data_IF_484998224217
#
_entry.id   IF_484998224217
#
_cell.length_a   1.000
_cell.length_b   1.000
_cell.length_c   1.000
_cell.angle_alpha   90.00
_cell.angle_beta   90.00
_cell.angle_gamma   90.00
#
_symmetry.space_group_name_H-M   'P 1'
#
loop_
_entity.id
_entity.type
_entity.pdbx_description
1 polymer ?
#
# COMPACT_ATOMS: atom_id res chain seq x y z
N UNK A 1 -5.92 35.27 -61.40
CA UNK A 1 -5.08 34.25 -60.46
C UNK A 1 -4.50 35.31 -59.17
N UNK A 2 -4.03 36.21 -58.86
CA UNK A 2 -3.68 37.08 -57.96
C UNK A 2 -4.78 37.35 -56.44
N UNK A 3 -5.86 36.83 -56.54
CA UNK A 3 -7.06 36.75 -55.88
C UNK A 3 -7.06 35.82 -55.25
N UNK A 4 -6.51 34.26 -55.59
CA UNK A 4 -6.38 33.15 -55.03
C UNK A 4 -5.50 33.02 -53.45
N UNK A 5 -4.32 33.32 -54.48
CA UNK A 5 -3.26 33.10 -53.37
C UNK A 5 -3.37 34.22 -52.22
N UNK A 6 -3.87 35.27 -51.62
CA UNK A 6 -4.16 36.33 -50.93
C UNK A 6 -5.08 35.53 -49.80
N UNK A 7 -6.22 35.03 -50.49
CA UNK A 7 -7.25 34.05 -49.29
C UNK A 7 -6.76 32.87 -49.20
N UNK A 8 -5.40 32.19 -49.54
CA UNK A 8 -5.05 30.95 -48.86
C UNK A 8 -4.01 31.44 -47.88
N UNK A 9 -3.36 32.61 -48.29
CA UNK A 9 -1.85 33.83 -47.14
C UNK A 9 -3.02 33.23 -46.05
N UNK A 10 -3.79 34.65 -45.92
CA UNK A 10 -5.14 34.61 -44.89
C UNK A 10 -5.33 33.18 -43.82
N UNK A 11 -5.65 32.58 -44.77
CA UNK A 11 -6.42 31.19 -44.38
C UNK A 11 -5.25 30.84 -43.40
N UNK A 12 -3.85 30.36 -43.82
CA UNK A 12 -3.03 30.05 -43.66
C UNK A 12 -2.50 30.13 -42.56
N UNK A 13 -2.45 31.95 -42.47
CA UNK A 13 -2.37 32.81 -41.59
C UNK A 13 -3.03 32.47 -39.98
N UNK A 14 -4.54 32.96 -40.14
CA UNK A 14 -5.71 32.53 -39.36
C UNK A 14 -5.25 30.77 -38.61
N UNK A 15 -5.13 29.90 -39.23
CA UNK A 15 -4.74 28.60 -38.91
C UNK A 15 -3.78 28.53 -37.96
N UNK A 16 -2.25 29.21 -38.68
CA UNK A 16 -1.33 28.99 -37.23
C UNK A 16 -1.93 30.32 -36.22
N UNK A 17 -2.67 31.00 -35.84
CA UNK A 17 -2.64 32.06 -35.25
C UNK A 17 -3.99 30.80 -34.25
N UNK A 18 -4.54 29.96 -35.09
CA UNK A 18 -5.79 29.16 -34.28
C UNK A 18 -4.93 28.29 -33.59
N UNK A 19 -3.72 27.83 -34.31
CA UNK A 19 -2.84 26.40 -33.36
C UNK A 19 -1.95 26.86 -32.72
N UNK A 20 -1.73 28.34 -32.19
CA UNK A 20 -1.00 28.99 -31.31
C UNK A 20 -1.61 29.11 -30.15
N UNK A 21 -3.05 29.62 -30.69
CA UNK A 21 -4.04 30.23 -29.32
C UNK A 21 -4.35 28.92 -29.04
N UNK A 22 -4.44 27.41 -29.81
CA UNK A 22 -5.08 26.66 -29.15
C UNK A 22 -4.14 25.58 -28.90
N UNK A 23 -2.53 26.02 -29.12
CA UNK A 23 -1.36 24.92 -28.26
C UNK A 23 -0.96 25.74 -26.80
N UNK A 24 -1.42 27.41 -26.87
CA UNK A 24 -1.06 28.24 -25.59
C UNK A 24 -2.43 28.13 -24.70
N UNK A 25 -3.33 27.60 -25.16
CA UNK A 25 -4.74 27.22 -23.93
C UNK A 25 -4.60 26.14 -24.09
N UNK A 26 -3.72 25.06 -24.04
CA UNK A 26 -3.59 23.80 -23.90
C UNK A 26 -2.72 23.67 -22.59
N UNK A 27 -2.38 24.96 -21.80
CA UNK A 27 -1.42 25.04 -20.89
C UNK A 27 -2.03 25.62 -19.87
N UNK A 28 -3.16 25.64 -19.36
CA UNK A 28 -3.81 26.37 -18.34
C UNK A 28 -4.80 25.16 -17.64
N UNK A 29 -4.31 24.26 -17.52
CA UNK A 29 -4.38 22.63 -16.54
C UNK A 29 -3.93 23.45 -15.25
N UNK A 30 -5.20 23.72 -14.29
CA UNK A 30 -4.27 24.47 -13.03
C UNK A 30 -3.67 23.40 -12.47
N UNK A 31 -2.13 23.65 -12.59
CA UNK A 31 -1.23 22.68 -11.97
C UNK A 31 -1.44 22.78 -10.31
N UNK A 32 -2.33 21.95 -9.74
CA UNK A 32 -2.32 21.59 -8.40
C UNK A 32 -0.91 20.95 -8.03
N UNK A 33 -0.85 20.99 -6.80
CA UNK A 33 0.58 20.71 -6.65
C UNK A 33 0.37 20.03 -4.22
N UNK A 34 0.46 18.86 -4.27
CA UNK A 34 0.15 18.22 -3.04
C UNK A 34 1.21 19.23 -2.13
N UNK A 35 2.25 20.20 -2.57
CA UNK A 35 3.16 20.28 -1.46
C UNK A 35 3.15 22.30 -1.90
N UNK A 36 1.98 22.45 -2.62
CA UNK A 36 1.50 24.33 -2.93
C UNK A 36 1.74 24.81 -1.68
N UNK A 37 1.26 24.46 0.18
CA UNK A 37 1.44 25.39 1.12
C UNK A 37 2.38 25.05 1.80
N UNK A 38 3.55 24.34 1.20
CA UNK A 38 4.67 24.20 2.30
C UNK A 38 5.96 25.17 2.75
N UNK A 39 5.68 26.20 1.52
CA UNK A 39 6.58 27.97 1.92
C UNK A 39 5.59 28.48 2.19
N UNK A 40 4.51 28.54 2.78
CA UNK A 40 3.17 29.58 2.88
C UNK A 40 2.59 29.28 4.08
N UNK A 41 2.29 28.18 4.52
CA UNK A 41 1.93 27.66 6.08
C UNK A 41 2.62 26.03 6.03
N UNK A 42 3.74 26.08 6.63
CA UNK A 42 4.29 24.66 6.71
C UNK A 42 3.65 23.84 7.61
N UNK A 43 2.76 24.74 8.37
CA UNK A 43 2.21 23.41 9.66
C UNK A 43 0.84 23.42 9.02
N UNK A 44 0.12 23.33 7.53
CA UNK A 44 -1.19 23.38 7.45
C UNK A 44 -1.65 22.05 7.60
N UNK A 45 -1.13 21.25 6.97
CA UNK A 45 -1.49 19.64 7.12
C UNK A 45 -1.03 19.18 8.40
N UNK A 46 -0.04 19.37 9.23
CA UNK A 46 -0.62 19.17 11.13
C UNK A 46 -1.69 19.82 11.75
N UNK A 47 -1.62 21.09 11.46
CA UNK A 47 -3.17 21.65 11.86
C UNK A 47 -4.67 21.03 11.66
N UNK A 48 -4.72 20.77 10.52
CA UNK A 48 -6.02 19.81 10.00
C UNK A 48 -6.20 18.54 10.37
N UNK A 49 -4.75 18.10 10.01
CA UNK A 49 -4.71 16.55 10.73
C UNK A 49 -5.30 16.62 12.47
N UNK A 50 -4.90 17.41 13.19
CA UNK A 50 -4.89 17.66 14.52
C UNK A 50 -6.54 17.70 14.73
N UNK A 51 -7.49 18.57 14.12
CA UNK A 51 -8.70 18.89 14.49
C UNK A 51 -9.26 18.04 13.91
N UNK A 52 -9.19 17.05 12.70
CA UNK A 52 -10.31 15.95 12.65
C UNK A 52 -9.90 15.05 13.21
N UNK A 53 -8.53 14.51 13.88
CA UNK A 53 -8.65 13.03 14.54
C UNK A 53 -9.36 13.58 15.90
N UNK A 54 -9.40 14.80 16.08
CA UNK A 54 -10.08 15.18 17.68
C UNK A 54 -11.50 15.31 17.13
N UNK A 55 -12.07 15.85 15.77
CA UNK A 55 -13.63 15.53 15.48
C UNK A 55 -14.47 14.05 15.16
N UNK A 56 -13.05 13.11 15.11
CA UNK A 56 -13.17 11.71 14.73
C UNK A 56 -13.63 11.04 16.01
N UNK A 57 -12.55 11.39 16.86
CA UNK A 57 -12.69 11.17 18.51
C UNK A 57 -14.18 11.55 18.99
N UNK A 58 -14.23 12.85 18.95
CA UNK A 58 -15.87 13.06 19.27
C UNK A 58 -17.48 12.51 18.83
N UNK A 59 -17.09 12.11 17.59
CA UNK A 59 -18.44 11.54 16.69
C UNK A 59 -17.64 10.34 15.33
N UNK A 60 -18.01 8.92 15.42
CA UNK A 60 -17.53 8.22 14.55
C UNK A 60 -18.25 8.91 13.12
N UNK A 61 -19.24 9.74 13.35
CA UNK A 61 -19.38 9.98 11.95
C UNK A 61 -18.94 11.16 11.22
N UNK A 62 -18.34 12.03 12.00
CA UNK A 62 -17.14 13.21 11.82
C UNK A 62 -16.67 12.56 10.32
N UNK A 63 -15.90 11.54 9.92
CA UNK A 63 -15.23 11.08 9.04
C UNK A 63 -16.14 10.84 7.73
N UNK A 64 -16.86 9.97 7.77
CA UNK A 64 -17.76 9.14 6.64
C UNK A 64 -18.59 10.93 5.97
N UNK A 65 -18.98 11.72 7.43
CA UNK A 65 -19.51 13.03 7.04
C UNK A 65 -18.83 14.08 6.39
N UNK A 66 -17.33 14.51 6.99
CA UNK A 66 -16.47 14.84 5.81
C UNK A 66 -15.91 14.66 4.62
N UNK A 67 -16.20 13.92 4.56
CA UNK A 67 -15.79 12.42 3.31
C UNK A 67 -16.94 13.45 2.50
N UNK A 68 -18.01 12.65 2.82
CA UNK A 68 -19.60 12.96 1.84
C UNK A 68 -19.78 14.51 1.37
N UNK A 69 -19.19 15.69 2.51
CA UNK A 69 -19.26 17.34 2.06
C UNK A 69 -17.76 17.37 1.09
N UNK A 70 -16.85 16.59 1.01
CA UNK A 70 -15.84 16.76 -0.20
C UNK A 70 -16.52 16.34 -1.64
N UNK A 71 -17.04 15.11 -1.67
CA UNK A 71 -18.16 14.41 -2.18
C UNK A 71 -18.53 16.20 -3.11
N UNK A 72 -19.79 16.26 -2.13
CA UNK A 72 -20.94 17.07 -2.40
C UNK A 72 -20.38 18.28 -3.24
N UNK A 73 -19.33 19.26 -2.49
CA UNK A 73 -19.00 19.85 -2.76
C UNK A 73 -18.23 20.31 -4.44
N UNK A 74 -17.18 19.05 -4.40
CA UNK A 74 -17.20 18.41 -5.82
C UNK A 74 -17.92 18.64 -7.13
N UNK A 75 -18.76 17.68 -6.44
CA UNK A 75 -19.70 17.14 -7.37
C UNK A 75 -20.39 18.05 -8.20
N UNK A 76 -21.14 18.93 -7.51
CA UNK A 76 -21.61 20.35 -7.54
C UNK A 76 -21.58 21.41 -8.50
N UNK A 77 -20.27 21.71 -7.77
CA UNK A 77 -19.22 23.66 -8.67
C UNK A 77 -17.78 23.45 -8.25
N UNK A 78 -17.66 22.23 -8.37
CA UNK A 78 -15.95 21.62 -8.56
C UNK A 78 -15.12 22.16 -7.93
N UNK A 79 -15.23 21.76 -6.60
CA UNK A 79 -14.26 21.73 -5.61
C UNK A 79 -14.31 22.88 -5.09
N UNK A 80 -14.94 23.57 -5.09
CA UNK A 80 -14.40 25.39 -4.69
C UNK A 80 -14.89 25.56 -3.11
N UNK A 81 -15.36 25.04 -2.24
CA UNK A 81 -16.13 25.19 -1.16
C UNK A 81 -17.50 25.95 -0.60
N UNK A 82 -18.00 25.97 -2.12
CA UNK A 82 -19.26 26.37 -1.96
C UNK A 82 -20.09 26.46 -1.34
N UNK A 83 -20.18 24.77 -0.61
CA UNK A 83 -20.93 24.05 0.02
C UNK A 83 -20.79 24.07 1.62
N UNK A 84 -19.67 25.45 2.12
CA UNK A 84 -19.58 25.72 3.06
C UNK A 84 -20.05 27.29 3.16
N UNK A 85 -20.48 27.70 2.41
CA UNK A 85 -20.96 28.87 2.31
C UNK A 85 -22.44 29.47 2.84
N UNK A 86 -22.56 30.32 3.96
CA UNK A 86 -24.19 30.61 4.61
C UNK A 86 -24.70 31.64 4.18
N UNK A 87 -25.70 30.93 3.10
CA UNK A 87 -26.46 31.95 2.57
C UNK A 87 -27.53 33.02 3.43
N UNK A 88 -27.59 34.09 3.09
CA UNK A 88 -28.26 35.06 3.54
C UNK A 88 -29.92 35.09 3.89
N UNK A 89 -30.42 34.04 3.06
CA UNK A 89 -31.61 33.65 2.60
C UNK A 89 -32.06 32.74 3.27
N UNK A 90 -31.11 31.69 3.74
CA UNK A 90 -31.05 30.79 4.79
C UNK A 90 -31.59 29.28 4.01
N UNK A 91 -30.75 29.26 2.57
CA UNK A 91 -31.06 28.76 1.81
C UNK A 91 -29.52 27.82 1.48
N UNK A 92 -28.87 27.85 2.38
CA UNK A 92 -27.64 26.84 2.44
C UNK A 92 -27.32 25.79 2.91
N UNK A 93 -26.60 25.06 2.14
CA UNK A 93 -26.40 23.35 2.47
C UNK A 93 -26.57 22.84 3.65
N UNK A 94 -25.81 23.81 4.78
CA UNK A 94 -25.41 23.81 6.45
C UNK A 94 -27.62 23.57 6.98
N UNK A 95 -27.95 24.76 6.00
CA UNK A 95 -29.39 24.67 7.32
C UNK A 95 -30.45 24.40 6.35
N UNK A 96 -30.56 23.91 5.19
CA UNK A 96 -31.59 23.20 5.02
C UNK A 96 -31.84 21.77 5.34
N UNK A 97 -33.14 21.77 5.62
CA UNK A 97 -33.45 20.44 6.29
C UNK A 97 -33.60 19.63 5.90
N UNK A 98 -33.84 19.64 4.15
CA UNK A 98 -34.16 18.20 3.19
C UNK A 98 -33.05 17.97 2.79
N UNK A 99 -31.21 18.24 2.85
CA UNK A 99 -30.39 17.98 2.76
C UNK A 99 -30.45 16.80 3.87
N UNK A 100 -31.15 15.48 3.84
CA UNK A 100 -30.42 14.14 5.12
C UNK A 100 -28.71 13.86 4.58
N UNK A 101 -28.26 14.22 4.01
CA UNK A 101 -27.49 13.08 3.37
C UNK A 101 -26.21 14.00 4.05
N UNK A 102 -26.00 15.71 4.36
CA UNK A 102 -24.61 16.16 4.65
C UNK A 102 -25.45 16.44 5.80
N UNK A 103 -24.08 15.35 7.12
CA UNK A 103 -23.97 15.71 8.43
C UNK A 103 -23.56 17.02 8.72
N UNK A 104 -24.14 17.37 10.15
CA UNK A 104 -23.44 18.39 11.30
C UNK A 104 -21.92 18.42 11.34
N UNK A 105 -21.38 16.67 11.82
CA UNK A 105 -19.95 16.66 12.05
C UNK A 105 -19.14 16.68 10.81
N UNK A 106 -19.69 16.80 9.82
CA UNK A 106 -18.79 17.17 8.47
C UNK A 106 -18.08 18.61 8.24
N UNK A 107 -19.24 19.37 8.42
CA UNK A 107 -19.25 20.81 8.38
C UNK A 107 -18.63 21.46 9.97
N UNK A 108 -18.60 20.85 10.70
CA UNK A 108 -18.24 21.29 12.10
C UNK A 108 -16.61 20.93 11.85
N UNK A 109 -16.21 19.71 11.47
CA UNK A 109 -14.70 18.94 11.24
C UNK A 109 -13.95 20.61 10.31
N UNK A 110 -14.38 20.50 9.41
CA UNK A 110 -13.85 21.65 8.77
C UNK A 110 -13.98 23.17 8.97
N UNK A 111 -14.59 23.82 10.01
CA UNK A 111 -14.85 24.72 10.89
C UNK A 111 -14.13 25.01 11.94
N UNK A 112 -13.66 23.77 12.34
CA UNK A 112 -12.77 23.90 13.53
C UNK A 112 -11.66 24.01 12.98
N UNK A 113 -11.36 22.88 11.81
CA UNK A 113 -9.80 22.57 11.15
C UNK A 113 -9.58 24.25 10.67
N UNK A 114 -10.61 24.73 9.97
CA UNK A 114 -10.15 26.61 9.82
C UNK A 114 -10.15 27.57 10.44
N UNK A 115 -10.56 27.28 11.52
CA UNK A 115 -10.48 28.46 13.01
C UNK A 115 -9.60 28.43 13.35
N UNK A 116 -8.66 26.90 13.05
CA UNK A 116 -6.99 26.66 13.99
C UNK A 116 -6.06 26.83 13.21
N UNK A 117 -6.26 27.04 11.54
CA UNK A 117 -5.24 27.23 10.41
C UNK A 117 -5.45 28.94 9.90
N UNK A 118 -6.88 29.53 10.83
CA UNK A 118 -6.85 31.21 10.98
C UNK A 118 -6.22 31.29 12.25
N UNK A 119 -5.89 30.72 13.22
CA UNK A 119 -5.21 31.42 14.65
C UNK A 119 -3.62 31.15 14.49
N UNK A 120 -3.31 30.62 13.50
CA UNK A 120 -1.56 29.94 13.36
C UNK A 120 -1.22 31.72 12.39
N UNK A 121 -0.48 31.80 13.22
CA UNK A 121 0.86 33.35 12.30
C UNK A 121 0.89 33.60 11.10
N UNK A 122 1.56 31.81 10.93
CA UNK A 122 2.03 31.82 9.30
C UNK A 122 1.03 31.44 8.73
N UNK A 123 0.24 31.39 8.96
CA UNK A 123 -1.19 30.36 7.89
C UNK A 123 -2.45 31.17 7.84
N UNK A 124 -2.92 32.31 8.87
CA UNK A 124 -3.60 33.24 8.84
C UNK A 124 -3.96 33.75 7.47
N UNK A 125 -5.33 33.43 7.06
CA UNK A 125 -5.62 34.14 5.78
C UNK A 125 -5.13 33.55 4.34
N UNK A 126 -4.14 32.70 4.43
CA UNK A 126 -3.15 32.34 3.56
C UNK A 126 -3.92 30.93 3.09
N UNK A 127 -4.39 29.97 3.33
CA UNK A 127 -5.12 28.46 3.42
C UNK A 127 -6.71 28.75 2.58
N UNK A 128 -6.97 28.73 1.61
CA UNK A 128 -8.17 28.47 1.08
C UNK A 128 -9.39 27.30 1.86
N UNK A 129 -10.37 27.50 1.70
CA UNK A 129 -11.39 26.80 2.05
C UNK A 129 -11.56 25.73 1.65
N UNK A 130 -11.31 25.32 0.52
CA UNK A 130 -11.61 24.30 -0.13
C UNK A 130 -10.01 23.00 -0.29
N UNK A 131 -9.17 23.84 -0.01
CA UNK A 131 -7.84 22.86 0.03
C UNK A 131 -8.03 22.00 1.79
N UNK A 132 -8.52 23.23 2.53
CA UNK A 132 -8.83 22.43 3.96
C UNK A 132 -9.92 21.80 3.99
N UNK A 133 -11.03 21.80 3.44
CA UNK A 133 -12.27 20.75 3.33
C UNK A 133 -11.14 19.44 2.23
N UNK A 134 -10.79 19.62 1.26
CA UNK A 134 -9.67 18.57 0.64
C UNK A 134 -8.59 18.09 2.01
N UNK A 135 -7.98 18.35 2.53
CA UNK A 135 -7.00 18.15 3.24
C UNK A 135 -7.87 17.24 4.71
N UNK A 136 -9.06 17.72 4.57
CA UNK A 136 -9.14 17.37 5.80
C UNK A 136 -10.53 15.90 5.32
N UNK A 137 -10.77 15.94 4.09
CA UNK A 137 -11.41 14.68 3.56
C UNK A 137 -10.44 13.59 3.45
N UNK A 138 -9.36 13.86 2.96
CA UNK A 138 -7.88 12.84 3.07
C UNK A 138 -7.81 12.67 4.60
N UNK A 139 -7.75 13.32 5.64
CA UNK A 139 -7.31 12.76 7.04
C UNK A 139 -8.48 12.29 7.55
N UNK A 140 -9.67 11.97 7.30
CA UNK A 140 -10.81 11.73 7.47
C UNK A 140 -10.61 10.15 7.03
N UNK A 141 -9.89 9.89 6.14
CA UNK A 141 -9.47 8.40 4.89
C UNK A 141 -8.21 8.08 5.68
N UNK A 142 -7.19 8.63 5.82
CA UNK A 142 -6.03 8.80 5.07
C UNK A 142 -5.30 8.74 6.85
N UNK A 143 -5.29 7.44 7.58
CA UNK A 143 -4.53 7.27 8.80
C UNK A 143 -3.08 6.84 8.71
N UNK A 144 -2.45 6.58 7.67
CA UNK A 144 -1.64 6.12 7.48
C UNK A 144 -0.19 7.40 6.84
N UNK A 145 0.85 7.81 7.10
CA UNK A 145 1.84 8.55 6.43
C UNK A 145 3.34 8.07 6.64
N UNK A 146 3.98 8.65 5.75
CA UNK A 146 5.48 8.28 6.62
C UNK A 146 6.11 9.00 7.49
N UNK A 147 5.81 10.12 8.07
CA UNK A 147 6.12 10.74 9.01
C UNK A 147 5.62 10.32 10.23
N UNK A 148 4.90 9.51 10.48
CA UNK A 148 3.58 9.77 11.42
C UNK A 148 4.11 9.39 12.81
N UNK A 149 5.66 8.79 13.11
CA UNK A 149 6.71 9.00 13.94
C UNK A 149 7.76 9.58 14.35
N UNK A 150 7.90 10.76 13.51
CA UNK A 150 8.58 11.31 13.88
C UNK A 150 8.59 12.17 14.59
N UNK A 151 7.37 12.92 15.28
CA UNK A 151 7.55 13.74 16.42
C UNK A 151 7.59 12.37 18.02
N UNK A 152 7.77 11.40 18.04
CA UNK A 152 7.33 10.66 18.57
C UNK A 152 8.56 9.55 18.84
N UNK A 153 8.96 9.10 18.12
CA UNK A 153 9.82 8.19 17.98
C UNK A 153 10.58 8.10 16.37
N UNK A 154 11.82 9.33 16.93
CA UNK A 154 12.36 9.80 15.36
C UNK A 154 13.60 8.66 14.78
N UNK A 155 13.97 7.89 15.50
CA UNK A 155 15.29 6.89 14.95
C UNK A 155 14.35 5.69 14.51
N UNK A 156 13.11 5.35 14.63
CA UNK A 156 12.66 3.98 14.35
C UNK A 156 13.01 3.49 13.49
N UNK A 157 12.98 4.28 11.96
CA UNK A 157 13.52 3.15 10.80
C UNK A 157 15.02 2.66 10.76
N UNK A 158 15.59 3.61 11.61
CA UNK A 158 17.11 2.58 11.98
C UNK A 158 17.01 2.19 12.49
N UNK A 159 16.85 2.28 13.76
CA UNK A 159 16.37 1.07 14.86
C UNK A 159 16.24 -0.48 14.03
N UNK A 160 14.64 -0.34 13.02
CA UNK A 160 14.41 -1.48 12.52
C UNK A 160 15.06 -2.16 11.51
N UNK A 161 15.81 -0.81 10.38
CA UNK A 161 17.04 -1.47 9.85
C UNK A 161 17.77 -2.24 10.04
N UNK A 162 18.75 -1.96 11.67
CA UNK A 162 19.49 -2.30 12.10
C UNK A 162 19.21 -3.65 12.84
N UNK A 163 17.85 -3.62 13.24
CA UNK A 163 17.54 -5.31 13.79
C UNK A 163 17.43 -6.15 12.73
N UNK A 164 16.58 -5.89 11.45
CA UNK A 164 16.56 -6.54 10.16
C UNK A 164 17.83 -7.25 9.60
N UNK A 165 19.27 -6.36 9.53
CA UNK A 165 20.31 -6.58 9.41
C UNK A 165 20.67 -7.83 10.37
N UNK A 166 20.64 -7.36 11.61
CA UNK A 166 20.60 -8.57 12.44
C UNK A 166 20.34 -10.03 12.10
N UNK A 167 18.91 -10.16 11.93
CA UNK A 167 18.28 -10.94 11.76
C UNK A 167 19.07 -11.93 10.23
N UNK A 168 19.32 -11.07 9.51
CA UNK A 168 19.46 -12.07 7.62
C UNK A 168 20.93 -11.78 8.20
N UNK A 169 21.91 -11.91 8.82
CA UNK A 169 23.21 -12.49 8.88
C UNK A 169 23.05 -13.59 9.85
N UNK A 170 21.98 -13.60 11.07
CA UNK A 170 21.63 -14.67 11.48
C UNK A 170 21.39 -15.76 10.64
N UNK A 171 20.24 -15.64 10.24
CA UNK A 171 19.37 -16.43 8.71
C UNK A 171 19.27 -15.56 7.53
N UNK A 172 19.85 -16.17 6.24
CA UNK A 172 19.34 -15.80 5.01
C UNK A 172 17.92 -16.09 5.27
N UNK A 173 16.97 -16.96 5.62
CA UNK A 173 15.53 -17.08 5.32
C UNK A 173 15.00 -15.43 6.20
N UNK A 174 15.33 -14.96 6.95
CA UNK A 174 14.98 -13.71 7.86
C UNK A 174 13.92 -12.62 6.79
N UNK A 175 15.00 -13.02 5.31
CA UNK A 175 14.52 -11.65 4.21
C UNK A 175 13.06 -12.22 4.20
N UNK A 176 12.94 -13.75 3.04
CA UNK A 176 12.00 -13.61 2.53
C UNK A 176 10.71 -14.47 3.60
N UNK A 177 10.90 -14.58 4.81
CA UNK A 177 10.20 -14.98 5.72
C UNK A 177 9.19 -13.87 6.15
N UNK A 178 10.24 -12.63 5.74
CA UNK A 178 9.87 -11.67 6.65
C UNK A 178 8.55 -10.96 6.12
N UNK A 179 8.60 -10.87 4.47
CA UNK A 179 8.71 -10.28 3.61
C UNK A 179 7.02 -11.45 3.29
N UNK A 180 6.93 -12.73 2.91
CA UNK A 180 5.55 -13.56 3.55
C UNK A 180 5.37 -13.38 4.34
N UNK A 181 5.70 -12.90 5.70
CA UNK A 181 4.48 -12.40 7.05
C UNK A 181 3.85 -11.32 6.74
N UNK A 182 4.26 -10.19 5.94
CA UNK A 182 3.78 -9.14 5.69
C UNK A 182 2.32 -9.07 5.15
N UNK A 183 2.73 -10.23 4.03
CA UNK A 183 1.62 -10.35 2.95
C UNK A 183 0.69 -11.48 3.21
N UNK A 184 0.40 -11.92 4.23
CA UNK A 184 0.04 -13.19 5.13
C UNK A 184 -0.90 -11.94 6.40
N UNK A 185 -0.32 -11.07 6.92
CA UNK A 185 -0.88 -10.38 7.49
C UNK A 185 -1.79 -9.68 6.95
N UNK A 186 -1.06 -9.24 6.05
CA UNK A 186 -2.41 -7.95 5.43
C UNK A 186 -3.66 -9.03 4.75
N UNK A 187 -3.07 -9.91 4.18
CA UNK A 187 -4.25 -11.08 3.20
C UNK A 187 -5.79 -11.82 4.18
N UNK A 188 -5.56 -11.13 5.17
CA UNK A 188 -6.27 -12.62 6.44
C UNK A 188 -7.11 -11.26 6.75
N UNK A 189 -6.87 -10.67 7.50
CA UNK A 189 -8.12 -9.60 8.64
C UNK A 189 -7.70 -8.10 7.85
N UNK A 190 -6.61 -7.80 7.47
CA UNK A 190 -6.11 -6.32 7.25
C UNK A 190 -4.65 -6.66 7.76
N UNK A 191 -3.67 -5.36 7.36
CA UNK A 191 -2.29 -4.99 7.74
C UNK A 191 -2.05 -4.69 9.26
N UNK A 192 -2.92 -5.66 10.69
CA UNK A 192 -3.01 -5.42 11.62
C UNK A 192 -2.04 -6.03 12.87
N UNK A 193 -1.31 -6.55 12.21
CA UNK A 193 -0.34 -7.61 13.07
C UNK A 193 -1.11 -9.21 13.68
N UNK A 194 -2.22 -9.24 13.42
CA UNK A 194 -3.25 -10.53 14.26
C UNK A 194 -2.01 -11.75 13.53
N UNK A 195 -1.55 -11.50 12.62
CA UNK A 195 -0.62 -12.88 12.23
C UNK A 195 0.27 -13.10 13.77
N UNK A 196 0.65 -11.85 13.89
CA UNK A 196 1.60 -12.48 15.58
C UNK A 196 1.39 -12.88 16.40
N UNK A 197 -0.42 -12.63 16.94
CA UNK A 197 -1.08 -13.50 18.25
C UNK A 197 -0.96 -14.50 18.18
N UNK A 198 -0.61 -15.15 19.63
CA UNK A 198 -0.63 -16.82 19.66
C UNK A 198 -1.72 -17.18 20.28
N UNK A 199 -2.65 -17.93 19.72
CA UNK A 199 -3.47 -18.87 20.36
C UNK A 199 -3.82 -19.26 21.43
N UNK A 200 -4.85 -18.82 22.78
CA UNK A 200 -4.90 -19.39 23.53
C UNK A 200 -4.69 -21.06 23.91
N UNK A 201 -4.70 -21.40 22.79
CA UNK A 201 -4.51 -23.09 23.16
C UNK A 201 -3.95 -23.75 22.66
N UNK A 202 -2.63 -23.09 22.45
CA UNK A 202 -1.62 -24.45 21.59
C UNK A 202 -1.94 -25.10 20.06
N UNK A 203 -2.82 -25.15 20.25
CA UNK A 203 -3.71 -26.44 18.41
C UNK A 203 -4.46 -25.34 17.91
N UNK A 204 -3.02 -25.07 16.99
CA UNK A 204 -3.65 -24.51 15.73
C UNK A 204 -3.59 -25.68 14.31
N UNK A 205 -4.21 -26.38 14.43
CA UNK A 205 -4.29 -27.29 12.97
C UNK A 205 -5.05 -26.60 11.71
N UNK A 206 -4.14 -25.47 11.41
CA UNK A 206 -4.40 -24.90 9.95
C UNK A 206 -2.78 -25.33 9.56
N UNK A 207 -3.08 -26.09 7.74
CA UNK A 207 -2.38 -26.49 6.95
C UNK A 207 -1.07 -25.21 6.83
N UNK A 208 -1.81 -24.10 6.48
CA UNK A 208 -1.59 -22.61 5.96
C UNK A 208 -0.32 -21.76 6.87
N UNK A 209 -0.79 -22.54 8.48
CA UNK A 209 0.12 -22.01 9.52
C UNK A 209 1.58 -22.51 9.55
N UNK A 210 1.52 -24.20 9.32
CA UNK A 210 2.92 -24.36 8.86
C UNK A 210 3.83 -23.66 7.76
N UNK A 211 3.35 -22.79 6.88
CA UNK A 211 4.20 -22.38 6.00
C UNK A 211 4.88 -21.15 6.39
N UNK A 212 4.37 -20.08 7.10
CA UNK A 212 5.41 -19.32 7.48
C UNK A 212 6.50 -19.19 8.84
N UNK A 213 7.54 -18.97 8.29
CA UNK A 213 9.06 -19.72 9.00
C UNK A 213 9.24 -18.97 10.57
N UNK A 214 9.92 -19.93 11.07
CA UNK A 214 10.09 -18.73 12.38
C UNK A 214 10.50 -17.56 12.69
N UNK A 215 11.64 -17.13 11.64
CA UNK A 215 12.75 -16.33 11.40
C UNK A 215 12.09 -14.92 11.03
N UNK A 216 10.36 -15.10 10.24
CA UNK A 216 10.06 -13.85 10.11
C UNK A 216 9.61 -13.73 11.26
N UNK A 217 8.79 -14.03 12.01
CA UNK A 217 8.81 -13.76 12.85
C UNK A 217 9.43 -13.56 14.70
N UNK A 218 10.45 -14.01 14.47
CA UNK A 218 11.72 -13.45 15.00
C UNK A 218 12.37 -12.15 14.97
N UNK A 219 12.74 -11.95 13.24
CA UNK A 219 12.42 -10.65 13.22
C UNK A 219 11.98 -9.72 13.38
N UNK A 220 10.90 -9.97 13.61
CA UNK A 220 9.93 -8.70 14.54
C UNK A 220 10.00 -8.45 15.37
N UNK A 221 10.15 -9.68 16.41
CA UNK A 221 10.07 -9.63 17.61
C UNK A 221 11.83 -9.09 17.95
N UNK A 222 12.65 -9.82 17.70
CA UNK A 222 13.77 -8.65 17.90
C UNK A 222 13.77 -7.48 17.50
N UNK A 223 13.03 -6.92 16.19
CA UNK A 223 12.87 -5.45 16.04
C UNK A 223 12.27 -4.85 17.01
N UNK A 224 10.43 -5.38 17.48
CA UNK A 224 9.69 -4.55 18.91
C UNK A 224 10.86 -4.12 19.56
N UNK A 225 11.37 -5.28 20.10
CA UNK A 225 12.48 -5.36 21.43
C UNK A 225 13.55 -4.27 21.16
N UNK A 226 14.13 -4.08 20.17
CA UNK A 226 15.00 -2.70 19.97
C UNK A 226 14.11 -1.71 19.87
N UNK A 227 13.30 -1.23 19.31
CA UNK A 227 12.81 -0.52 19.13
C UNK A 227 11.83 0.20 20.70
N UNK A 228 11.16 -0.30 21.62
CA UNK A 228 11.10 -0.58 23.29
C UNK A 228 12.15 -0.26 23.88
N UNK A 229 13.17 -0.67 23.65
CA UNK A 229 14.55 -0.41 24.36
C UNK A 229 14.85 1.00 24.12
N UNK A 230 14.42 1.48 23.41
CA UNK A 230 14.26 3.01 23.47
C UNK A 230 13.38 3.79 23.78
N UNK A 231 13.84 4.69 25.04
CA UNK A 231 13.03 5.16 25.82
C UNK A 231 11.82 6.33 25.22
N UNK A 232 11.74 6.55 23.91
CA UNK A 232 11.17 7.46 23.14
C UNK A 232 10.34 7.05 22.59
N UNK A 233 10.73 5.82 21.69
CA UNK A 233 9.69 4.43 21.10
C UNK A 233 8.89 3.74 22.24
N UNK A 234 9.04 3.42 23.69
CA UNK A 234 8.59 2.70 24.09
C UNK A 234 7.39 2.58 24.37
N UNK A 235 6.54 1.04 23.40
CA UNK A 235 4.95 0.94 23.44
C UNK A 235 4.05 1.88 22.51
N UNK A 236 4.79 2.83 22.23
CA UNK A 236 4.05 4.00 20.95
C UNK A 236 4.05 3.44 19.57
N UNK A 237 4.97 2.01 19.29
CA UNK A 237 5.21 2.04 18.14
C UNK A 237 4.35 0.81 17.67
N UNK A 238 3.39 0.64 16.78
CA UNK A 238 3.09 -0.75 16.65
C UNK A 238 3.39 -2.19 16.26
N UNK A 239 2.99 -3.14 16.28
CA UNK A 239 3.66 -4.21 15.65
C UNK A 239 3.41 -4.31 14.49
N UNK A 240 2.38 -3.70 13.32
CA UNK A 240 1.94 -3.79 12.41
C UNK A 240 2.54 -2.80 11.29
N UNK A 241 3.30 -1.97 11.93
CA UNK A 241 4.21 -0.72 11.52
C UNK A 241 5.25 -1.37 11.68
N UNK A 242 6.22 -2.39 12.87
CA UNK A 242 7.31 -2.51 12.70
C UNK A 242 7.23 -3.93 11.92
N UNK A 243 5.92 -4.62 11.27
CA UNK A 243 6.48 -5.85 10.10
C UNK A 243 6.46 -4.66 8.93
N UNK A 244 5.44 -3.72 8.84
CA UNK A 244 6.01 -2.94 7.35
C UNK A 244 7.17 -2.20 7.02
N UNK A 245 7.59 -1.64 7.99
CA UNK A 245 9.33 -1.25 8.38
C UNK A 245 9.78 -2.37 7.74
N UNK A 246 9.91 -3.58 8.49
CA UNK A 246 10.93 -4.44 8.70
C UNK A 246 10.70 -5.48 7.47
N UNK A 247 9.75 -5.32 6.55
CA UNK A 247 9.31 -5.90 5.17
C UNK A 247 10.35 -4.74 4.18
N UNK A 248 10.03 -4.13 4.30
CA UNK A 248 10.99 -2.77 3.44
C UNK A 248 12.40 -2.83 3.67
N UNK A 249 12.86 -3.09 4.50
CA UNK A 249 14.07 -3.67 4.72
C UNK A 249 14.58 -4.84 4.36
N UNK A 250 13.92 -5.98 4.50
CA UNK A 250 14.06 -7.17 4.09
C UNK A 250 14.63 -7.11 2.14
N UNK A 251 13.28 -6.43 1.64
CA UNK A 251 13.58 -5.41 0.23
C UNK A 251 14.60 -5.65 -0.10
N UNK A 252 15.00 -4.19 0.56
CA UNK A 252 15.64 -3.29 0.37
C UNK A 252 17.27 -3.74 0.23
N UNK A 253 17.68 -4.49 1.72
CA UNK A 253 18.80 -5.55 2.24
C UNK A 253 19.29 -6.75 1.24
N UNK A 254 18.14 -6.98 0.59
CA UNK A 254 18.21 -8.25 -0.78
C UNK A 254 18.53 -7.36 -2.07
N UNK A 255 18.43 -6.53 -2.19
CA UNK A 255 19.09 -5.73 -3.48
C UNK A 255 18.25 -5.26 -4.38
N UNK A 256 16.70 -5.02 -3.65
CA UNK A 256 15.54 -4.63 -3.95
C UNK A 256 15.61 -2.93 -3.74
N UNK A 257 14.17 -2.40 -4.10
CA UNK A 257 13.90 -0.99 -4.36
C UNK A 257 13.75 -0.90 -2.57
N UNK A 258 14.48 0.50 -2.25
CA UNK A 258 13.80 0.92 -1.27
C UNK A 258 12.89 2.42 -1.18
N UNK A 259 11.90 2.13 -0.36
CA UNK A 259 10.93 2.78 -1.02
C UNK A 259 10.61 3.69 0.68
N UNK A 260 9.58 4.21 0.61
CA UNK A 260 8.76 5.21 1.87
C UNK A 260 7.94 4.24 2.58
N UNK A 261 7.66 3.87 3.09
CA UNK A 261 6.44 2.96 4.01
C UNK A 261 5.70 4.31 4.81
N UNK A 262 4.39 4.50 4.43
CA UNK A 262 3.10 4.83 5.20
C UNK A 262 3.23 4.09 6.64
N UNK A 263 2.87 4.67 7.52
CA UNK A 263 2.97 4.36 9.22
C UNK A 263 1.56 4.63 9.69
N UNK A 264 1.47 4.44 10.89
CA UNK A 264 0.46 4.60 11.32
C UNK A 264 -0.86 3.48 12.00
N UNK A 265 -0.69 2.23 11.55
CA UNK A 265 -1.45 1.36 11.78
C UNK A 265 -1.35 1.04 13.02
N UNK A 266 -2.72 0.57 13.61
CA UNK A 266 -2.49 -0.32 15.31
C UNK A 266 -2.88 -1.64 14.74
N UNK A 267 -2.26 -2.29 15.80
CA UNK A 267 -2.62 -3.96 15.75
C UNK A 267 -4.14 -3.95 16.41
N UNK A 268 -4.40 -5.29 15.70
CA UNK A 268 -5.61 -5.89 15.66
C UNK A 268 -5.38 -7.20 17.30
N UNK A 269 -6.75 -6.88 17.53
CA UNK A 269 -6.96 -7.76 18.65
C UNK A 269 -7.02 -9.49 18.77
N UNK A 270 -7.23 -9.88 17.67
CA UNK A 270 -7.71 -11.24 17.55
C UNK A 270 -7.08 -11.97 16.02
N UNK A 271 -7.10 -12.83 16.37
CA UNK A 271 -6.13 -13.53 15.14
C UNK A 271 -7.33 -15.17 15.03
N UNK A 272 -7.48 -15.62 14.07
CA UNK A 272 -8.16 -17.03 14.21
C UNK A 272 -7.96 -17.67 12.41
N UNK A 273 -7.45 -19.03 12.53
CA UNK A 273 -7.63 -19.57 11.46
C UNK A 273 -8.69 -19.86 10.79
N UNK A 274 -9.97 -19.65 10.82
CA UNK A 274 -11.40 -19.72 10.38
C UNK A 274 -11.30 -18.42 8.84
N UNK A 275 -10.24 -17.48 9.41
CA UNK A 275 -10.16 -16.42 8.61
C UNK A 275 -8.92 -16.58 7.39
N UNK A 276 -8.80 -17.17 7.36
CA UNK A 276 -7.39 -17.54 6.85
C UNK A 276 -7.96 -18.18 5.29
N UNK A 277 -7.59 -16.69 4.37
CA UNK A 277 -8.11 -17.75 2.80
C UNK A 277 -7.31 -16.93 2.43
N UNK A 278 -6.15 -17.98 1.44
CA UNK A 278 -4.85 -16.98 0.82
C UNK A 278 -5.04 -18.52 -0.57
N UNK A 279 -4.55 -17.38 -1.43
CA UNK A 279 -4.65 -17.95 -3.04
C UNK A 279 -3.28 -19.75 -2.40
N UNK A 280 -3.93 -20.59 -3.47
CA UNK A 280 -3.20 -21.82 -3.42
C UNK A 280 -2.29 -21.40 -4.31
N UNK A 281 -1.18 -22.26 -4.25
CA UNK A 281 -0.18 -22.31 -5.17
C UNK A 281 -0.59 -23.03 -6.53
N UNK A 282 -0.87 -24.15 -6.83
CA UNK A 282 -2.19 -23.45 -7.91
C UNK A 282 -3.24 -23.48 -8.56
N UNK A 283 -3.82 -21.99 -8.06
CA UNK A 283 -4.42 -21.52 -8.46
C UNK A 283 -4.20 -20.80 -10.03
N UNK A 284 -5.59 -20.37 -10.78
CA UNK A 284 -5.34 -20.26 -12.47
C UNK A 284 -5.15 -18.72 -11.88
N UNK A 285 -5.45 -17.75 -13.51
CA UNK A 285 -5.11 -16.11 -12.97
C UNK A 285 -6.14 -15.79 -12.87
N UNK A 286 -7.65 -16.28 -13.13
CA UNK A 286 -8.69 -16.16 -12.89
C UNK A 286 -9.29 -15.96 -11.19
N UNK A 287 -8.45 -17.30 -10.42
CA UNK A 287 -8.83 -16.99 -9.09
C UNK A 287 -8.34 -16.37 -8.26
N UNK A 288 -6.95 -15.90 -9.11
CA UNK A 288 -5.79 -14.76 -8.25
C UNK A 288 -6.55 -13.64 -8.69
N UNK A 289 -6.53 -13.41 -10.23
CA UNK A 289 -7.46 -12.09 -9.82
C UNK A 289 -8.96 -11.80 -9.01
N UNK A 290 -9.79 -12.85 -8.77
CA UNK A 290 -10.50 -12.87 -8.09
C UNK A 290 -10.16 -12.20 -6.50
N UNK A 291 -9.26 -13.34 -6.14
CA UNK A 291 -8.89 -12.72 -5.14
C UNK A 291 -8.00 -11.27 -4.65
N UNK A 292 -7.35 -11.00 -5.78
CA UNK A 292 -6.27 -9.55 -5.27
C UNK A 292 -7.43 -8.92 -5.47
N UNK A 293 -8.58 -8.37 -6.22
CA UNK A 293 -9.10 -7.84 -6.17
C UNK A 293 -10.38 -7.24 -4.95
N UNK A 294 -10.49 -8.11 -4.44
CA UNK A 294 -11.34 -8.24 -3.24
C UNK A 294 -10.32 -7.38 -2.11
N UNK A 295 -8.90 -7.61 -2.19
CA UNK A 295 -7.87 -6.62 -1.64
C UNK A 295 -7.93 -5.09 -2.08
N UNK A 296 -8.64 -4.99 -3.62
CA UNK A 296 -8.90 -3.67 -4.36
C UNK A 296 -7.52 -3.80 -4.97
N UNK A 297 -6.57 -5.22 -4.97
CA UNK A 297 -5.74 -4.84 -5.98
C UNK A 297 -5.39 -5.32 -7.38
N UNK A 298 -5.22 -4.64 -8.49
CA UNK A 298 -5.10 -4.86 -9.70
C UNK A 298 -4.96 -6.10 -9.92
N UNK A 299 -4.86 -6.72 -11.41
CA UNK A 299 -3.79 -7.54 -11.81
C UNK A 299 -2.34 -7.19 -12.48
N UNK A 300 -1.98 -6.21 -12.61
CA UNK A 300 -0.35 -5.89 -12.57
C UNK A 300 -0.37 -5.18 -11.11
N UNK A 301 -0.85 -5.47 -10.00
CA UNK A 301 -0.51 -5.42 -8.64
C UNK A 301 -0.27 -6.62 -8.27
N UNK A 302 -1.17 -7.81 -8.54
CA UNK A 302 -0.65 -9.28 -8.07
C UNK A 302 0.47 -9.53 -8.92
N UNK A 303 0.87 -9.28 -9.99
CA UNK A 303 1.68 -10.10 -10.74
C UNK A 303 3.12 -9.56 -10.59
N UNK A 304 3.30 -7.75 -9.92
CA UNK A 304 3.88 -7.28 -9.38
C UNK A 304 4.81 -7.54 -7.84
N UNK A 305 3.31 -8.32 -7.45
CA UNK A 305 3.71 -8.61 -5.68
C UNK A 305 4.14 -10.31 -5.75
N UNK A 306 3.52 -10.79 -7.01
CA UNK A 306 4.31 -12.30 -7.20
C UNK A 306 5.68 -12.26 -7.28
N UNK A 307 5.89 -11.32 -7.99
CA UNK A 307 7.55 -10.90 -7.73
C UNK A 307 8.32 -11.09 -6.84
N UNK A 308 7.88 -10.66 -5.34
CA UNK A 308 8.50 -11.34 -4.21
C UNK A 308 8.83 -12.86 -3.83
N UNK A 309 8.61 -13.48 -4.54
CA UNK A 309 8.99 -14.64 -5.13
C UNK A 309 10.36 -15.23 -5.43
N UNK A 310 10.92 -13.96 -5.90
CA UNK A 310 11.90 -13.63 -6.29
C UNK A 310 13.32 -14.33 -5.15
N UNK A 311 12.69 -14.24 -3.89
CA UNK A 311 13.24 -14.52 -2.78
C UNK A 311 12.58 -15.79 -2.09
N UNK A 312 13.43 -16.62 -1.69
CA UNK A 312 12.84 -17.81 -0.61
C UNK A 312 12.74 -19.41 -1.38
N UNK A 313 11.85 -19.75 -0.79
CA UNK A 313 11.79 -20.88 -1.07
C UNK A 313 10.65 -21.86 -0.58
N UNK A 314 9.64 -23.10 -1.44
CA UNK A 314 8.68 -23.42 -1.47
C UNK A 314 9.10 -24.95 -1.07
N UNK A 315 8.64 -25.94 0.27
CA UNK A 315 8.40 -26.96 0.31
C UNK A 315 7.70 -27.59 -0.65
N UNK A 316 8.32 -28.95 -1.06
CA UNK A 316 8.08 -29.64 -2.29
C UNK A 316 6.48 -30.12 -2.48
N UNK A 317 6.17 -30.34 -1.03
CA UNK A 317 4.42 -30.60 -0.79
C UNK A 317 3.68 -29.54 -2.20
N UNK A 318 4.03 -28.36 -2.24
CA UNK A 318 3.14 -27.30 -2.47
C UNK A 318 3.37 -26.65 -3.99
N UNK A 319 4.45 -27.73 -4.75
CA UNK A 319 4.50 -28.17 -6.38
C UNK A 319 4.60 -29.45 -6.85
N UNK A 320 4.98 -30.71 -5.67
CA UNK A 320 5.24 -32.03 -6.62
C UNK A 320 4.29 -32.23 -7.47
N UNK A 321 2.88 -31.91 -7.39
CA UNK A 321 1.51 -32.05 -8.78
C UNK A 321 1.99 -31.81 -9.50
N UNK A 322 3.16 -30.77 -10.19
CA UNK A 322 3.24 -30.18 -11.59
C UNK A 322 4.74 -31.12 -12.07
N UNK A 323 5.79 -31.30 -11.26
CA UNK A 323 6.82 -32.60 -11.00
C UNK A 323 6.69 -34.08 -12.26
N UNK A 324 7.29 -34.32 -12.94
CA UNK A 324 7.30 -36.06 -13.32
C UNK A 324 6.77 -36.06 -14.83
N UNK A 325 6.03 -34.87 -15.72
CA UNK A 325 5.37 -34.71 -16.59
C UNK A 325 4.19 -34.27 -16.40
N UNK A 326 3.72 -34.12 -15.07
CA UNK A 326 2.39 -33.45 -14.98
C UNK A 326 1.72 -32.39 -15.42
N UNK A 327 2.72 -31.19 -15.89
CA UNK A 327 2.77 -30.03 -16.46
C UNK A 327 3.52 -30.12 -17.48
N UNK A 328 2.78 -29.49 -18.40
CA UNK A 328 3.38 -29.38 -20.22
C UNK A 328 3.89 -28.00 -20.27
N UNK A 329 3.61 -27.18 -18.73
CA UNK A 329 4.05 -25.79 -18.95
C UNK A 329 5.02 -25.87 -18.59
N UNK A 330 5.84 -26.72 -17.57
CA UNK A 330 7.39 -26.90 -16.98
C UNK A 330 7.85 -27.09 -17.98
N UNK A 331 9.21 -26.97 -17.78
CA UNK A 331 10.45 -26.67 -19.00
C UNK A 331 11.14 -28.24 -18.41
N UNK A 332 11.09 -29.30 -19.62
CA UNK A 332 11.60 -30.23 -19.10
C UNK A 332 12.71 -30.79 -18.45
N UNK A 333 13.42 -30.13 -18.57
CA UNK A 333 15.24 -30.39 -17.18
C UNK A 333 15.06 -29.50 -16.36
N UNK A 334 14.06 -28.83 -16.26
CA UNK A 334 13.82 -28.40 -14.60
C UNK A 334 12.62 -29.50 -13.68
N UNK A 335 11.78 -29.75 -14.59
CA UNK A 335 11.04 -31.03 -14.07
C UNK A 335 11.63 -31.84 -13.66
N UNK A 336 12.94 -32.63 -14.38
CA UNK A 336 13.95 -33.42 -13.98
C UNK A 336 14.81 -33.09 -12.64
N UNK A 337 14.95 -31.68 -12.99
CA UNK A 337 15.82 -31.26 -11.80
C UNK A 337 14.81 -31.39 -10.61
N UNK A 338 13.91 -30.84 -10.58
CA UNK A 338 13.00 -31.01 -9.07
C UNK A 338 12.78 -32.43 -8.75
N UNK A 339 12.53 -33.21 -9.38
CA UNK A 339 12.26 -34.72 -9.51
C UNK A 339 13.55 -35.02 -8.38
N UNK A 340 14.61 -34.60 -9.12
CA UNK A 340 15.77 -35.31 -8.37
C UNK A 340 16.04 -34.52 -6.83
N UNK A 341 15.69 -32.81 -6.85
CA UNK A 341 15.64 -32.21 -5.34
C UNK A 341 14.42 -32.95 -4.59
N UNK A 342 13.58 -33.21 -4.54
CA UNK A 342 12.58 -33.69 -4.02
C UNK A 342 12.73 -34.88 -3.25
N UNK A 343 13.17 -35.69 -4.37
CA UNK A 343 13.52 -36.93 -3.53
C UNK A 343 14.80 -36.96 -2.57
N UNK A 344 15.73 -36.02 -2.29
CA UNK A 344 16.82 -35.80 -1.27
C UNK A 344 16.72 -34.80 -0.36
N UNK A 345 16.09 -33.73 -0.82
CA UNK A 345 15.16 -32.62 0.24
C UNK A 345 13.93 -32.45 -0.02
N UNK A 346 13.31 -31.45 1.02
CA UNK A 346 12.21 -31.54 0.89
C UNK A 346 11.74 -29.94 0.63
N UNK A 347 12.49 -29.05 -0.12
CA UNK A 347 12.12 -27.90 -0.63
C UNK A 347 12.92 -27.86 -1.54
N UNK A 348 12.21 -26.44 -2.36
CA UNK A 348 13.07 -25.60 -4.00
C UNK A 348 13.46 -24.07 -3.59
N UNK A 349 14.00 -23.33 -4.44
CA UNK A 349 13.84 -22.44 -4.57
C UNK A 349 13.24 -21.56 -5.31
N UNK A 350 12.49 -20.67 -5.27
CA UNK A 350 11.24 -20.10 -5.55
C UNK A 350 12.06 -19.70 -7.26
N UNK A 351 13.06 -18.87 -6.65
CA UNK A 351 13.99 -18.34 -7.87
C UNK A 351 15.18 -19.95 -7.71
N UNK A 352 15.35 -20.12 -8.73
CA UNK A 352 16.84 -20.97 -8.74
C UNK A 352 17.77 -20.68 -9.23
N UNK A 353 18.02 -19.36 -9.68
CA UNK A 353 18.58 -18.73 -10.23
C UNK A 353 19.59 -17.64 -9.37
N UNK A 354 18.94 -16.76 -8.74
CA UNK A 354 19.31 -15.50 -7.56
C UNK A 354 18.66 -16.07 -6.08
N UNK A 355 18.45 -16.65 -5.58
CA UNK A 355 17.89 -16.98 -4.10
C UNK A 355 17.27 -16.42 -3.37
N UNK A 356 18.60 -15.22 -3.30
CA UNK A 356 18.84 -14.68 -2.38
C UNK A 356 19.37 -13.12 -2.42
N UNK A 357 18.61 -13.09 -4.22
CA UNK A 357 18.88 -11.19 -4.57
C UNK A 357 16.88 -11.32 -4.53
N UNK A 358 16.77 -9.99 -4.60
CA UNK A 358 15.53 -8.99 -4.98
C UNK A 358 15.97 -8.42 -6.21
N UNK A 359 15.22 -9.06 -7.24
CA UNK A 359 15.50 -9.05 -8.65
C UNK A 359 14.71 -9.15 -9.44
N UNK A 360 14.82 -9.40 -10.90
CA UNK A 360 13.53 -10.00 -11.69
C UNK A 360 13.75 -11.00 -12.57
N UNK A 361 15.06 -11.92 -12.09
CA UNK A 361 15.00 -12.97 -12.66
C UNK A 361 13.79 -14.11 -12.21
N UNK A 362 12.92 -13.84 -11.13
CA UNK A 362 11.35 -14.12 -10.96
C UNK A 362 10.59 -14.52 -12.47
N UNK A 363 10.99 -13.22 -12.96
CA UNK A 363 10.12 -13.03 -14.06
C UNK A 363 10.21 -14.01 -15.70
N UNK A 364 12.08 -13.53 -15.94
CA UNK A 364 12.63 -14.60 -16.49
C UNK A 364 12.66 -16.20 -16.47
N UNK A 365 12.07 -16.26 -15.42
CA UNK A 365 12.19 -17.95 -15.13
C UNK A 365 10.66 -18.36 -15.45
N UNK A 366 9.57 -17.52 -15.27
CA UNK A 366 8.55 -17.72 -15.82
C UNK A 366 8.69 -17.99 -17.87
N UNK A 367 9.29 -17.35 -17.92
CA UNK A 367 9.75 -16.98 -19.49
C UNK A 367 9.89 -18.43 -20.24
N UNK A 368 10.48 -19.03 -18.99
CA UNK A 368 11.56 -19.92 -19.56
C UNK A 368 10.78 -21.55 -18.83
N UNK A 369 9.52 -21.30 -18.71
CA UNK A 369 8.55 -22.06 -18.36
C UNK A 369 9.27 -22.79 -16.45
N UNK A 370 10.11 -22.21 -15.87
CA UNK A 370 11.01 -22.11 -14.77
C UNK A 370 9.98 -22.07 -13.16
N UNK A 371 9.10 -21.41 -13.32
CA UNK A 371 8.19 -20.70 -12.49
C UNK A 371 8.06 -21.96 -11.20
N UNK A 372 7.94 -22.16 -10.47
CA UNK A 372 8.12 -23.26 -9.29
C UNK A 372 6.62 -23.56 -8.54
N UNK A 373 5.56 -22.72 -8.56
CA UNK A 373 4.43 -22.96 -8.44
C UNK A 373 3.96 -22.88 -9.40
N UNK A 374 2.27 -23.54 -9.75
CA UNK A 374 1.57 -23.58 -10.63
C UNK A 374 0.75 -21.96 -11.02
N UNK A 375 0.87 -21.48 -9.84
CA UNK A 375 0.20 -19.76 -9.68
C UNK A 375 1.22 -18.76 -9.91
N UNK A 376 2.43 -19.47 -10.07
CA UNK A 376 3.41 -18.34 -10.80
C UNK A 376 3.25 -18.21 -12.10
N UNK A 377 3.20 -19.85 -12.65
CA UNK A 377 3.57 -20.29 -14.05
C UNK A 377 2.52 -19.75 -15.17
N UNK A 378 1.78 -19.81 -14.47
CA UNK A 378 0.20 -18.89 -15.07
C UNK A 378 0.25 -17.65 -15.33
N UNK A 379 1.24 -16.81 -14.84
CA UNK A 379 1.68 -15.88 -15.10
C UNK A 379 1.66 -15.17 -16.44
N UNK A 380 2.52 -16.25 -17.02
CA UNK A 380 3.39 -16.43 -18.28
C UNK A 380 2.51 -17.23 -19.23
N UNK A 381 1.84 -18.14 -18.80
CA UNK A 381 1.30 -18.62 -19.99
C UNK A 381 -0.33 -18.60 -20.17
N UNK A 382 -0.82 -17.92 -19.40
CA UNK A 382 -2.28 -17.54 -20.01
C UNK A 382 -1.47 -15.39 -20.49
N UNK A 383 -2.50 -15.47 -21.75
CA UNK A 383 -1.97 -14.42 -22.55
C UNK A 383 -2.02 -12.80 -21.94
N UNK A 384 -3.55 -13.11 -21.28
CA UNK A 384 -3.70 -11.83 -20.75
C UNK A 384 -2.85 -11.21 -19.68
N UNK A 385 -2.11 -12.09 -19.17
CA UNK A 385 -1.07 -11.34 -18.17
C UNK A 385 0.56 -11.67 -18.44
N UNK A 386 0.56 -12.06 -19.84
CA UNK A 386 1.99 -12.34 -20.09
C UNK A 386 2.95 -10.89 -20.48
N UNK A 387 1.98 -10.61 -21.28
CA UNK A 387 2.68 -8.88 -21.28
C UNK A 387 3.39 -7.82 -19.98
N UNK A 388 2.58 -7.91 -19.19
CA UNK A 388 3.51 -7.44 -17.98
C UNK A 388 4.60 -8.25 -17.80
N UNK A 389 4.76 -9.66 -17.61
CA UNK A 389 5.34 -10.54 -16.95
C UNK A 389 7.09 -9.95 -18.14
N UNK A 390 6.42 -10.12 -19.14
CA UNK A 390 7.80 -9.86 -20.49
C UNK A 390 8.28 -8.12 -20.09
N UNK A 391 7.79 -7.46 -19.67
CA UNK A 391 7.69 -6.43 -19.12
C UNK A 391 8.96 -6.09 -18.28
N UNK A 392 8.35 -6.80 -17.36
CA UNK A 392 9.37 -6.81 -15.80
C UNK A 392 10.36 -7.66 -15.98
N UNK A 393 10.03 -9.06 -16.45
CA UNK A 393 11.43 -9.52 -17.75
C UNK A 393 12.64 -9.08 -18.16
N UNK A 394 12.37 -7.65 -19.22
CA UNK A 394 12.86 -6.74 -19.77
C UNK A 394 13.38 -5.78 -18.76
N UNK A 395 12.68 -5.07 -17.64
CA UNK A 395 12.90 -4.11 -17.44
C UNK A 395 12.79 -4.35 -15.79
N UNK A 396 13.89 -4.68 -14.72
CA UNK A 396 13.95 -4.39 -13.15
C UNK A 396 13.19 -2.85 -12.87
N UNK A 397 13.70 -1.94 -13.72
CA UNK A 397 13.40 -0.91 -13.01
C UNK A 397 11.72 -0.91 -12.78
N UNK A 398 11.39 -1.20 -13.96
CA UNK A 398 9.74 -1.21 -14.18
C UNK A 398 9.06 -1.84 -12.91
N UNK A 399 9.69 -2.86 -13.02
CA UNK A 399 9.26 -4.14 -11.69
C UNK A 399 8.81 -3.89 -10.33
N UNK A 400 10.59 -3.13 -10.16
CA UNK A 400 10.59 -2.01 -8.88
C UNK A 400 9.76 -1.23 -8.43
N UNK A 401 9.38 -0.46 -9.30
CA UNK A 401 8.53 1.05 -9.35
C UNK A 401 7.06 0.20 -8.91
N UNK A 402 6.70 -0.80 -9.73
CA UNK A 402 5.63 -1.33 -9.59
C UNK A 402 5.34 -2.09 -8.39
N UNK A 403 6.25 -3.03 -8.04
CA UNK A 403 6.12 -3.63 -6.73
C UNK A 403 5.89 -2.67 -5.45
N UNK A 404 6.57 -1.75 -5.38
CA UNK A 404 6.56 -0.50 -4.71
C UNK A 404 4.78 -0.23 -4.63
N UNK A 405 4.25 0.15 -5.82
CA UNK A 405 3.04 1.00 -5.68
C UNK A 405 2.29 -0.70 -5.04
N UNK A 406 2.37 -1.72 -5.85
CA UNK A 406 1.34 -2.56 -4.79
C UNK A 406 2.00 -3.02 -3.41
N UNK A 407 3.22 -3.18 -3.04
CA UNK A 407 3.13 -3.23 -1.71
C UNK A 407 2.59 -2.19 -0.81
N UNK A 408 2.35 -0.71 -1.20
CA UNK A 408 2.14 0.42 -0.78
C UNK A 408 0.90 0.13 -0.67
N UNK A 409 -0.23 -0.11 -1.52
CA UNK A 409 -1.50 -0.39 -1.89
C UNK A 409 -1.67 -1.81 -0.96
N UNK A 410 -1.04 -2.52 -1.22
CA UNK A 410 -1.37 -3.92 -0.08
C UNK A 410 -1.17 -3.39 1.25
N UNK A 411 -0.35 -2.37 2.08
CA UNK A 411 0.03 -2.04 3.34
C UNK A 411 -0.93 -1.34 3.79
N UNK A 412 -2.13 -1.25 3.01
CA UNK A 412 -3.61 -0.10 3.53
C UNK A 412 -4.73 -0.96 3.78
N UNK A 413 -4.48 -2.22 3.12
CA UNK A 413 -5.74 -3.35 3.32
C UNK A 413 -6.03 -3.62 4.86
N UNK A 414 -6.86 -2.90 5.13
CA UNK A 414 -8.10 -3.33 6.66
C UNK A 414 -7.17 -2.84 7.80
N UNK A 415 -6.85 -1.78 7.42
CA UNK A 415 -6.08 -1.25 8.41
C UNK A 415 -6.66 -0.70 10.03
N UNK A 416 -6.21 -0.55 11.01
CA UNK A 416 -6.74 -0.65 12.25
C UNK A 416 -6.63 0.78 12.58
N UNK A 417 -7.56 1.36 13.20
CA UNK A 417 -7.45 2.79 14.08
C UNK A 417 -7.08 2.70 15.48
N UNK A 418 -7.23 3.82 15.69
CA UNK A 418 -7.11 3.49 17.42
C UNK A 418 -8.46 3.61 18.02
N UNK A 419 -9.83 3.60 17.28
CA UNK A 419 -11.08 3.01 17.80
C UNK A 419 -11.01 1.90 17.93
N UNK A 420 -10.33 0.82 16.91
CA UNK A 420 -10.38 -0.75 16.54
C UNK A 420 -9.59 -1.70 16.93
N UNK A 421 -8.11 -0.29 17.16
CA UNK A 421 -6.92 -1.37 17.62
C UNK A 421 -6.46 -0.90 18.50
N UNK A 422 -4.99 -1.69 19.26
CA UNK A 422 -4.20 -0.96 19.88
C UNK A 422 -2.58 -0.56 19.78
N UNK A 423 -1.91 -0.59 20.55
CA UNK A 423 0.15 -0.13 20.14
C UNK A 423 0.35 -1.81 21.57
N UNK A 424 0.69 -2.78 20.80
CA UNK A 424 0.94 -3.89 21.79
C UNK A 424 2.27 -3.49 22.11
N UNK A 425 2.38 -4.18 23.22
CA UNK A 425 3.54 -4.23 24.41
C UNK A 425 4.45 -5.26 24.13
N UNK A 426 3.84 -6.47 23.66
CA UNK A 426 4.32 -7.79 23.11
C UNK A 426 3.54 -8.05 21.83
N UNK A 427 4.23 -8.38 20.60
CA UNK A 427 3.95 -8.67 19.62
C UNK A 427 3.16 -10.15 19.31
N UNK A 428 2.96 -10.65 20.49
CA UNK A 428 2.66 -12.12 21.04
C UNK A 428 0.96 -12.04 21.56
N UNK A 429 0.86 -10.90 22.55
CA UNK A 429 -0.44 -10.53 23.21
C UNK A 429 -1.45 -9.58 22.77
N UNK A 430 -2.45 -9.09 22.91
CA UNK A 430 -3.26 -8.10 23.03
C UNK A 430 -2.80 -7.79 24.70
N UNK A 431 -3.31 -6.30 24.86
CA UNK A 431 -2.40 -5.97 26.08
C UNK A 431 -3.67 -6.05 26.93
#
# INVERSE_FOLDING_TARGET
MANLESLASLAAILILVLVEVAVLSSFAAAQLRPDYYANVCPNLEGIVRYFVKQSMVKSPISAPATLRLFFHDCAVMGCDASVMIISPTGDDEWRNQDDYSLKPEGFQTILDAKAAVDSDLQCRYKVSCADIIALAARESVSQLRPDYYAGVCPNLEGIVRSSVKQSMVKSPISAPATLRLFFHDCCVQGCDASVMIMGSTGDDENPDKYSLKPEGFQTILDAKAAVDSDPQCRYKVSCADIIALATRESVSQSGGPNYTVELGRYDGKKSTDRSVRLPHPGDNLDSLNAYFSTLGLSQTDMIALSGGHTLGAADCGFFKYRIGGNDQSMNPSFDAQLQGTCAKQNFAFLDDVTPVGFDNFYYRNLQNGRGLLGSDQVLYTDERSRGTVDFYAANQGTFFSDFVIAMTKLGRVGVKTAADGEIRRDCQYPN
#
